data_IF_080146854227
#
_entry.id   IF_080146854227
#
_cell.length_a   1.000
_cell.length_b   1.000
_cell.length_c   1.000
_cell.angle_alpha   90.00
_cell.angle_beta   90.00
_cell.angle_gamma   90.00
#
_symmetry.space_group_name_H-M   'P 1'
#
loop_
_entity.id
_entity.type
_entity.pdbx_description
1 polymer ?
#
# COMPACT_ATOMS: atom_id res chain seq x y z
N UNK A 1 -20.04 -33.55 -7.45
CA UNK A 1 -19.67 -32.77 -6.88
C UNK A 1 -20.90 -31.58 -6.74
N UNK A 2 -20.85 -31.02 -5.68
CA UNK A 2 -21.54 -29.69 -4.89
C UNK A 2 -21.26 -28.57 -5.54
N UNK A 3 -22.80 -28.02 -6.65
CA UNK A 3 -22.39 -26.72 -7.14
C UNK A 3 -22.91 -25.47 -6.14
N UNK A 4 -22.96 -26.10 -5.12
CA UNK A 4 -23.06 -25.01 -3.93
C UNK A 4 -22.55 -24.89 -2.98
N UNK A 5 -22.08 -23.98 -2.09
CA UNK A 5 -21.65 -23.81 -0.51
C UNK A 5 -22.10 -25.05 0.37
N UNK A 6 -21.54 -26.08 1.45
CA UNK A 6 -21.79 -26.71 2.58
C UNK A 6 -22.26 -25.53 3.41
N UNK A 7 -23.49 -25.60 3.46
CA UNK A 7 -23.98 -24.87 5.42
C UNK A 7 -23.62 -25.81 6.43
N UNK A 8 -22.30 -24.96 7.11
CA UNK A 8 -22.16 -25.84 8.45
C UNK A 8 -23.36 -25.65 9.31
N UNK A 9 -24.11 -24.38 9.55
CA UNK A 9 -25.19 -23.93 10.84
C UNK A 9 -25.82 -22.77 10.81
N UNK A 10 -26.79 -22.53 11.03
CA UNK A 10 -27.73 -21.71 10.93
C UNK A 10 -28.18 -20.89 12.27
N UNK A 11 -28.41 -19.97 11.92
CA UNK A 11 -28.98 -18.85 13.30
C UNK A 11 -30.16 -17.77 12.60
N UNK A 12 -30.80 -17.89 13.45
CA UNK A 12 -32.71 -16.42 13.30
C UNK A 12 -32.08 -15.35 13.81
N UNK A 13 -32.00 -14.36 12.81
CA UNK A 13 -32.20 -12.87 13.09
C UNK A 13 -34.09 -12.67 13.28
N UNK A 14 -34.32 -11.77 14.32
CA UNK A 14 -36.15 -11.83 14.80
C UNK A 14 -36.23 -10.31 15.29
N UNK A 15 -35.01 -10.38 15.62
CA UNK A 15 -34.98 -8.48 16.36
C UNK A 15 -34.53 -7.34 14.90
N UNK A 16 -34.09 -7.27 14.07
CA UNK A 16 -33.82 -6.56 13.14
C UNK A 16 -32.64 -6.28 13.38
N UNK A 17 -31.51 -6.82 13.90
CA UNK A 17 -30.37 -6.42 14.15
C UNK A 17 -29.16 -7.95 14.84
N UNK A 18 -28.26 -7.62 14.49
CA UNK A 18 -27.22 -8.71 15.42
C UNK A 18 -26.19 -8.05 16.31
N UNK A 19 -25.77 -8.65 17.14
CA UNK A 19 -24.52 -8.29 17.77
C UNK A 19 -23.70 -9.20 17.48
N UNK A 20 -21.98 -8.21 17.32
CA UNK A 20 -21.09 -9.18 17.13
C UNK A 20 -19.64 -8.40 18.26
N UNK A 21 -18.57 -9.55 18.15
CA UNK A 21 -17.24 -9.21 18.38
C UNK A 21 -16.91 -10.38 19.68
N UNK A 22 -16.29 -9.86 20.58
CA UNK A 22 -16.11 -10.62 21.91
C UNK A 22 -17.26 -10.45 22.95
N UNK A 23 -17.44 -11.30 23.91
CA UNK A 23 -18.15 -11.51 24.62
C UNK A 23 -18.77 -9.91 25.54
N UNK A 24 -17.64 -9.15 25.60
CA UNK A 24 -18.40 -8.09 26.38
C UNK A 24 -18.56 -7.10 25.25
N UNK A 25 -17.98 -7.32 23.82
CA UNK A 25 -18.99 -6.22 22.94
C UNK A 25 -20.09 -6.87 22.86
N UNK A 26 -20.33 -8.20 22.31
CA UNK A 26 -22.09 -8.56 22.22
C UNK A 26 -22.76 -8.01 23.46
N UNK A 27 -22.25 -7.93 24.50
CA UNK A 27 -23.33 -7.58 25.59
C UNK A 27 -22.94 -5.96 25.36
N UNK A 28 -21.82 -5.83 25.20
CA UNK A 28 -22.10 -3.97 25.05
C UNK A 28 -22.81 -3.85 23.91
N UNK A 29 -22.88 -4.11 22.97
CA UNK A 29 -24.04 -4.13 21.55
C UNK A 29 -25.49 -4.19 21.63
N UNK A 30 -25.71 -5.14 22.90
CA UNK A 30 -27.22 -5.70 22.83
C UNK A 30 -27.78 -4.23 24.04
N UNK A 31 -26.87 -3.24 24.68
CA UNK A 31 -27.44 -2.19 25.67
C UNK A 31 -27.72 -0.95 24.40
N UNK A 32 -26.66 -0.69 23.48
CA UNK A 32 -26.98 0.36 22.66
C UNK A 32 -28.62 -0.15 21.02
N UNK A 33 -28.89 1.08 20.97
CA UNK A 33 -29.48 1.16 19.72
C UNK A 33 -29.07 0.96 18.74
N UNK A 34 -29.94 -0.20 18.20
CA UNK A 34 -29.84 -0.82 16.56
C UNK A 34 -28.57 0.14 15.62
N UNK A 35 -27.44 0.55 15.08
CA UNK A 35 -26.74 1.04 14.47
C UNK A 35 -26.97 0.61 12.99
N UNK A 36 -27.54 1.85 11.85
CA UNK A 36 -27.93 1.67 11.01
C UNK A 36 -26.64 1.75 9.69
N UNK A 37 -26.65 1.22 8.66
CA UNK A 37 -25.21 1.81 8.03
C UNK A 37 -24.26 3.01 8.28
N UNK A 38 -23.39 2.38 8.96
CA UNK A 38 -22.47 3.59 9.85
C UNK A 38 -21.97 4.39 8.77
N UNK A 39 -21.82 5.74 9.21
CA UNK A 39 -20.84 6.85 8.38
C UNK A 39 -19.71 6.61 9.41
N UNK A 40 -18.82 5.40 9.57
CA UNK A 40 -17.68 5.54 10.51
C UNK A 40 -16.95 6.16 10.04
N UNK A 41 -16.40 7.50 10.21
CA UNK A 41 -15.18 7.77 9.88
C UNK A 41 -13.78 7.30 11.00
N UNK A 42 -12.54 7.05 10.47
CA UNK A 42 -11.77 6.37 11.36
C UNK A 42 -11.27 7.46 12.12
N UNK A 43 -10.95 7.11 13.26
CA UNK A 43 -10.23 7.86 14.22
C UNK A 43 -9.14 7.44 14.58
N UNK A 44 -8.05 8.66 14.52
CA UNK A 44 -6.49 8.74 15.21
C UNK A 44 -5.92 8.48 16.60
N UNK A 45 -6.17 7.81 16.95
CA UNK A 45 -5.59 7.17 18.36
C UNK A 45 -3.83 6.36 18.25
N UNK A 46 -3.07 7.39 18.29
CA UNK A 46 -2.00 7.30 18.68
C UNK A 46 -1.47 6.65 17.39
N UNK A 47 -0.36 5.44 17.11
CA UNK A 47 -0.30 4.91 15.79
C UNK A 47 -1.16 3.88 15.56
N UNK A 48 -2.49 4.34 16.05
CA UNK A 48 -3.62 2.90 15.67
C UNK A 48 -4.82 4.18 15.28
N UNK A 49 -5.00 3.75 13.96
CA UNK A 49 -6.60 3.93 13.19
C UNK A 49 -7.54 2.58 13.73
N UNK A 50 -8.86 3.18 14.48
CA UNK A 50 -9.51 2.46 14.73
C UNK A 50 -11.08 3.22 14.58
N UNK A 51 -12.27 3.06 14.13
CA UNK A 51 -13.41 3.24 13.49
C UNK A 51 -14.05 2.76 14.96
N UNK A 52 -15.30 4.20 16.31
CA UNK A 52 -15.90 3.61 16.95
C UNK A 52 -17.13 2.84 16.31
N UNK A 53 -17.41 2.00 17.63
CA UNK A 53 -18.25 0.50 16.94
C UNK A 53 -19.51 0.87 17.91
N UNK A 54 -20.42 0.65 17.97
CA UNK A 54 -21.63 0.09 18.58
C UNK A 54 -21.77 -1.42 18.48
N UNK A 55 -20.79 -2.11 17.86
CA UNK A 55 -20.89 -3.70 18.11
C UNK A 55 -22.24 -4.21 17.85
N UNK A 56 -23.10 -3.67 17.01
CA UNK A 56 -23.97 -4.27 17.10
C UNK A 56 -25.00 -3.55 15.88
N UNK A 57 -25.87 -3.86 14.50
CA UNK A 57 -25.97 -3.65 13.05
C UNK A 57 -27.17 -4.14 12.91
N UNK A 58 -27.90 -3.28 12.08
CA UNK A 58 -28.97 -3.54 11.35
C UNK A 58 -29.25 -5.01 10.27
N UNK A 59 -29.66 -5.37 10.78
CA UNK A 59 -29.82 -7.21 9.58
C UNK A 59 -30.61 -7.27 9.05
N UNK A 60 -30.99 -8.07 7.95
CA UNK A 60 -31.93 -8.93 7.44
C UNK A 60 -32.73 -9.65 8.61
N UNK A 61 -33.79 -9.61 8.55
CA UNK A 61 -34.67 -10.79 9.53
C UNK A 61 -34.72 -12.08 8.92
N UNK A 62 -34.26 -13.06 9.36
CA UNK A 62 -34.99 -14.44 9.06
C UNK A 62 -33.73 -15.35 9.36
N UNK A 63 -33.91 -16.81 9.02
CA UNK A 63 -32.82 -17.75 9.49
C UNK A 63 -30.84 -17.53 8.48
N UNK A 64 -30.35 -16.99 8.82
CA UNK A 64 -29.06 -17.37 8.20
C UNK A 64 -28.37 -18.03 8.26
N UNK A 65 -27.80 -18.52 7.07
CA UNK A 65 -26.78 -19.75 7.05
C UNK A 65 -25.21 -19.43 7.07
N UNK A 66 -24.56 -19.85 7.81
CA UNK A 66 -23.15 -20.17 8.39
C UNK A 66 -22.37 -21.18 7.27
N UNK A 67 -21.12 -20.50 7.05
CA UNK A 67 -20.54 -21.43 6.23
C UNK A 67 -18.97 -21.49 6.27
N UNK A 68 -18.16 -22.57 6.67
CA UNK A 68 -16.62 -22.36 7.13
C UNK A 68 -15.66 -22.49 5.24
N UNK A 69 -15.45 -21.39 5.83
CA UNK A 69 -13.87 -21.28 4.65
C UNK A 69 -12.59 -22.03 4.92
N UNK A 70 -12.41 -22.96 4.13
CA UNK A 70 -11.21 -23.75 3.84
C UNK A 70 -10.10 -23.09 3.24
N UNK A 71 -9.05 -23.76 3.92
CA UNK A 71 -7.61 -23.29 3.42
C UNK A 71 -7.21 -25.19 2.80
N UNK A 72 -7.31 -24.85 1.42
CA UNK A 72 -6.70 -25.88 0.53
C UNK A 72 -5.64 -26.53 0.87
N UNK A 73 -4.60 -26.28 1.17
CA UNK A 73 -3.17 -26.00 1.54
C UNK A 73 -3.19 -27.36 2.80
N UNK A 74 -4.04 -27.20 3.95
CA UNK A 74 -3.90 -27.69 5.49
C UNK A 74 -5.32 -28.84 5.61
N UNK A 75 -6.70 -28.16 5.26
CA UNK A 75 -8.31 -28.36 4.60
C UNK A 75 -8.85 -27.98 6.18
N UNK A 76 -8.28 -26.69 7.01
CA UNK A 76 -8.18 -26.00 8.27
C UNK A 76 -9.50 -25.02 8.12
N UNK A 77 -9.78 -24.87 8.55
CA UNK A 77 -10.70 -23.57 8.96
C UNK A 77 -10.00 -22.47 8.88
N UNK A 78 -10.19 -21.66 7.79
CA UNK A 78 -9.49 -19.99 7.95
C UNK A 78 -10.11 -18.98 8.11
N UNK A 79 -11.38 -18.89 7.49
CA UNK A 79 -12.58 -18.00 7.90
C UNK A 79 -14.04 -18.31 7.72
N UNK A 80 -14.74 -17.44 8.36
CA UNK A 80 -16.22 -17.94 8.22
C UNK A 80 -16.97 -16.70 7.33
N UNK A 81 -18.44 -17.56 6.90
CA UNK A 81 -18.87 -16.37 6.08
C UNK A 81 -20.04 -16.82 6.30
N UNK A 82 -21.11 -15.91 6.78
CA UNK A 82 -22.36 -15.94 7.29
C UNK A 82 -23.44 -14.85 6.48
N UNK A 83 -24.41 -15.48 5.74
CA UNK A 83 -25.62 -14.99 4.96
C UNK A 83 -26.79 -14.96 4.86
N UNK A 84 -27.86 -13.97 4.76
CA UNK A 84 -29.11 -14.36 4.60
C UNK A 84 -29.28 -14.65 3.56
N UNK A 85 -30.25 -16.03 2.93
CA UNK A 85 -30.62 -17.11 2.20
C UNK A 85 -30.89 -16.47 0.90
N UNK A 86 -31.64 -15.38 0.79
CA UNK A 86 -31.52 -14.19 -0.32
C UNK A 86 -30.21 -14.26 -1.02
N UNK A 87 -29.25 -14.03 -0.50
CA UNK A 87 -27.92 -13.74 -0.82
C UNK A 87 -26.90 -14.73 -1.31
N UNK A 88 -26.58 -15.01 -2.54
CA UNK A 88 -25.61 -15.90 -3.55
C UNK A 88 -24.16 -15.35 -2.59
N UNK A 89 -23.70 -16.59 -1.88
CA UNK A 89 -22.69 -16.39 -0.95
C UNK A 89 -21.42 -16.24 -2.00
N UNK A 90 -21.20 -16.94 -3.02
CA UNK A 90 -19.39 -16.69 -3.65
C UNK A 90 -19.78 -15.36 -4.24
N UNK A 91 -21.01 -15.02 -4.88
CA UNK A 91 -21.03 -13.59 -5.59
C UNK A 91 -21.03 -12.39 -4.46
N UNK A 92 -21.44 -12.69 -3.20
CA UNK A 92 -21.27 -12.00 -2.38
C UNK A 92 -19.75 -11.47 -1.78
N UNK A 93 -19.42 -12.70 -0.95
CA UNK A 93 -18.21 -12.85 -0.15
C UNK A 93 -16.98 -12.05 -1.54
N UNK A 94 -17.15 -12.14 -2.46
CA UNK A 94 -16.32 -11.82 -3.90
C UNK A 94 -16.50 -10.31 -3.97
N UNK A 95 -17.57 -10.01 -4.09
CA UNK A 95 -17.95 -7.93 -4.07
C UNK A 95 -17.22 -7.76 -2.65
N UNK A 96 -17.37 -8.27 -1.85
CA UNK A 96 -17.18 -7.93 -0.22
C UNK A 96 -15.45 -7.42 -0.23
N UNK A 97 -14.85 -8.57 -0.62
CA UNK A 97 -13.34 -8.70 -0.87
C UNK A 97 -12.71 -8.19 -1.64
N UNK A 98 -13.00 -7.52 -2.98
CA UNK A 98 -12.54 -7.00 -4.11
C UNK A 98 -12.74 -5.18 -3.43
N UNK A 99 -13.76 -5.01 -2.63
CA UNK A 99 -13.90 -3.69 -2.21
C UNK A 99 -13.08 -3.60 -0.94
N UNK A 100 -12.96 -4.57 0.08
CA UNK A 100 -12.28 -4.42 1.51
C UNK A 100 -12.07 -5.88 1.68
N UNK A 101 -10.86 -6.45 1.09
CA UNK A 101 -10.56 -7.85 1.37
C UNK A 101 -9.46 -7.47 2.74
N UNK A 102 -8.24 -8.81 2.56
CA UNK A 102 -7.21 -8.70 3.58
C UNK A 102 -6.37 -7.51 3.62
N UNK A 103 -6.06 -7.27 4.73
CA UNK A 103 -4.85 -6.23 4.37
C UNK A 103 -3.42 -6.85 3.85
N UNK A 104 -3.28 -8.22 4.18
CA UNK A 104 -2.17 -8.66 3.72
C UNK A 104 -2.41 -9.59 2.48
N UNK A 105 -3.62 -9.08 1.71
CA UNK A 105 -3.34 -9.67 0.74
C UNK A 105 -3.46 -8.21 -0.55
N UNK A 106 -2.55 -8.72 -1.98
CA UNK A 106 -2.43 -7.69 -2.94
C UNK A 106 -4.44 -7.26 -3.50
N UNK A 107 -4.25 -6.53 -4.02
CA UNK A 107 -5.57 -5.83 -4.25
C UNK A 107 -6.88 -6.25 -3.19
N UNK A 108 -6.64 -5.73 -2.44
CA UNK A 108 -7.30 -5.72 -0.95
C UNK A 108 -8.52 -4.51 -0.26
N UNK A 109 -8.13 -3.90 -1.46
CA UNK A 109 -9.13 -2.73 -1.53
C UNK A 109 -8.79 -1.45 -0.27
N UNK A 110 -9.89 -1.03 0.07
CA UNK A 110 -9.86 0.16 1.36
C UNK A 110 -9.49 -1.13 2.65
N UNK A 111 -8.65 -0.64 3.35
CA UNK A 111 -8.69 -1.19 5.17
C UNK A 111 -9.90 -0.72 5.72
N UNK A 112 -10.31 0.48 5.31
CA UNK A 112 -10.96 1.88 6.44
C UNK A 112 -12.57 2.17 5.35
N UNK A 113 -12.95 1.77 6.47
CA UNK A 113 -14.64 2.89 5.98
C UNK A 113 -14.44 4.26 5.10
N UNK A 114 -14.37 4.25 3.77
CA UNK A 114 -13.93 5.14 2.62
C UNK A 114 -15.57 5.30 1.79
N UNK A 115 -15.26 6.24 1.07
CA UNK A 115 -16.28 6.43 -0.52
C UNK A 115 -16.84 5.36 -0.62
N UNK A 116 -15.32 4.11 -1.37
CA UNK A 116 -15.73 3.31 -1.84
C UNK A 116 -16.16 2.03 -1.24
N UNK A 117 -15.94 1.65 0.33
CA UNK A 117 -16.88 0.84 0.83
C UNK A 117 -18.02 1.33 1.07
N UNK A 118 -18.30 2.58 1.18
CA UNK A 118 -19.76 3.29 1.48
C UNK A 118 -20.80 2.90 0.34
N UNK A 119 -20.28 3.48 -1.10
CA UNK A 119 -20.57 3.10 -2.63
C UNK A 119 -21.40 1.32 -2.34
N UNK A 120 -20.58 0.70 -2.26
CA UNK A 120 -20.36 -0.56 -2.30
C UNK A 120 -21.29 -1.15 -1.37
N UNK A 121 -21.70 -0.61 -0.07
CA UNK A 121 -22.23 -1.27 1.00
C UNK A 121 -21.84 -2.25 1.80
N UNK A 122 -20.56 -1.88 1.96
CA UNK A 122 -19.63 -2.75 2.63
C UNK A 122 -18.87 -1.71 4.03
N UNK A 123 -19.10 -2.65 4.86
CA UNK A 123 -18.81 -1.91 6.49
C UNK A 123 -17.18 -2.96 6.84
N UNK A 124 -16.61 -1.87 6.98
CA UNK A 124 -15.33 -2.43 7.50
C UNK A 124 -15.00 -2.46 8.91
N UNK A 125 -14.44 -3.81 9.71
CA UNK A 125 -14.32 -3.68 11.17
C UNK A 125 -12.51 -4.46 10.71
N UNK A 126 -11.76 -3.69 11.25
CA UNK A 126 -10.50 -3.98 11.69
C UNK A 126 -10.37 -5.26 13.17
N UNK A 127 -9.14 -5.41 12.84
CA UNK A 127 -8.27 -5.99 13.98
C UNK A 127 -7.85 -5.12 15.43
N UNK A 128 -8.56 -3.66 15.28
CA UNK A 128 -8.26 -3.15 16.15
C UNK A 128 -9.13 -2.32 16.99
N UNK A 129 -10.38 -2.73 16.15
CA UNK A 129 -12.04 -1.52 16.20
C UNK A 129 -12.69 -2.79 17.42
N UNK A 130 -12.34 -3.69 17.87
CA UNK A 130 -12.80 -4.58 19.40
C UNK A 130 -11.85 -5.61 19.84
N UNK A 131 -12.77 -6.52 20.73
CA UNK A 131 -12.54 -7.40 21.69
C UNK A 131 -11.11 -6.69 22.72
N UNK A 132 -9.87 -7.22 22.51
CA UNK A 132 -8.95 -6.47 23.81
C UNK A 132 -9.06 -5.16 23.62
N UNK A 133 -9.00 -4.42 22.60
CA UNK A 133 -8.89 -2.84 22.45
C UNK A 133 -9.80 -1.84 22.86
N UNK A 134 -11.27 -2.76 22.97
CA UNK A 134 -12.11 -2.05 23.72
C UNK A 134 -12.51 -2.23 25.33
N UNK A 135 -13.06 -1.74 25.90
CA UNK A 135 -12.53 -1.62 27.76
C UNK A 135 -14.47 -1.80 28.14
N UNK A 136 -15.41 -1.16 27.12
CA UNK A 136 -16.75 -1.42 27.50
C UNK A 136 -17.48 -2.61 28.28
N UNK A 137 -17.49 -2.66 29.34
CA UNK A 137 -17.96 -4.32 30.24
C UNK A 137 -17.06 -4.91 30.12
N UNK A 138 -15.90 -4.83 29.82
CA UNK A 138 -14.52 -6.01 29.85
C UNK A 138 -14.84 -6.55 31.23
N UNK A 139 -14.40 -5.64 32.06
CA UNK A 139 -14.50 -5.80 34.06
C UNK A 139 -15.16 -6.32 33.99
N UNK A 140 -16.56 -6.79 33.60
CA UNK A 140 -18.38 -7.76 33.69
C UNK A 140 -17.88 -8.69 33.44
N UNK A 141 -18.08 -9.00 31.96
CA UNK A 141 -18.39 -10.04 31.44
C UNK A 141 -16.79 -10.55 30.84
N UNK A 142 -15.54 -9.85 30.61
CA UNK A 142 -14.07 -10.33 30.29
C UNK A 142 -14.52 -11.22 28.85
N UNK A 143 -13.20 -12.00 28.58
CA UNK A 143 -13.21 -12.74 27.25
C UNK A 143 -13.84 -13.98 27.77
N UNK A 144 -14.22 -14.37 28.60
CA UNK A 144 -14.44 -15.97 28.86
C UNK A 144 -13.42 -16.76 29.39
N UNK A 145 -13.96 -18.26 29.18
CA UNK A 145 -12.84 -19.23 29.34
C UNK A 145 -11.66 -19.34 28.41
N UNK A 146 -10.47 -19.36 28.59
CA UNK A 146 -9.26 -19.86 27.98
C UNK A 146 -9.29 -21.12 27.03
N UNK A 147 -9.44 -21.71 26.09
CA UNK A 147 -8.92 -22.62 24.93
C UNK A 147 -7.67 -23.63 26.06
N UNK A 148 -6.57 -23.22 26.07
CA UNK A 148 -5.42 -23.72 26.89
C UNK A 148 -4.13 -23.87 26.28
N UNK A 149 -3.23 -23.85 26.69
CA UNK A 149 -1.80 -23.86 26.11
C UNK A 149 -1.63 -24.05 24.72
N UNK A 150 -2.65 -24.81 24.16
CA UNK A 150 -2.86 -24.77 22.78
C UNK A 150 -2.96 -24.08 21.87
N UNK A 151 -4.07 -22.93 22.31
CA UNK A 151 -4.21 -21.70 21.64
C UNK A 151 -4.87 -20.68 22.41
N UNK A 152 -3.47 -20.12 23.18
CA UNK A 152 -4.02 -18.81 23.77
C UNK A 152 -4.42 -17.37 23.11
N UNK A 153 -4.58 -17.65 22.17
CA UNK A 153 -5.42 -16.36 21.54
C UNK A 153 -6.32 -16.65 21.10
N UNK A 154 -7.33 -17.62 22.00
CA UNK A 154 -8.90 -18.45 21.08
C UNK A 154 -9.61 -17.71 20.87
N UNK A 155 -9.33 -16.73 22.06
CA UNK A 155 -10.91 -15.20 22.37
C UNK A 155 -10.69 -14.40 21.72
N UNK A 156 -8.77 -14.20 21.20
CA UNK A 156 -9.08 -12.92 20.06
C UNK A 156 -9.04 -13.75 18.97
N UNK A 157 -9.00 -14.38 18.50
CA UNK A 157 -9.04 -15.40 17.23
C UNK A 157 -10.48 -15.96 16.94
N UNK A 158 -11.36 -15.15 17.72
CA UNK A 158 -12.94 -15.80 17.48
C UNK A 158 -13.52 -15.11 17.59
N UNK A 159 -15.19 -15.01 17.15
CA UNK A 159 -15.86 -13.83 17.48
C UNK A 159 -17.95 -14.83 17.62
N UNK A 160 -18.51 -14.10 17.85
CA UNK A 160 -19.76 -14.19 17.77
C UNK A 160 -20.53 -13.44 16.87
N UNK A 161 -21.90 -13.67 16.48
CA UNK A 161 -22.43 -12.89 15.43
C UNK A 161 -23.72 -13.69 16.07
N UNK A 162 -24.93 -12.68 16.65
CA UNK A 162 -26.13 -12.93 17.42
C UNK A 162 -27.21 -11.94 17.11
N UNK A 163 -28.74 -12.96 17.24
CA UNK A 163 -29.67 -11.63 17.45
C UNK A 163 -29.60 -11.18 18.25
N UNK A 164 -29.78 -9.70 18.32
CA UNK A 164 -29.79 -8.38 19.27
C UNK A 164 -30.69 -8.72 20.09
N UNK A 165 -31.56 -9.29 20.39
CA UNK A 165 -32.93 -8.79 21.32
C UNK A 165 -32.25 -10.52 22.46
N UNK A 166 -31.22 -11.47 21.94
CA UNK A 166 -31.34 -12.66 22.52
C UNK A 166 -29.14 -12.56 23.08
N UNK A 167 -28.64 -11.54 22.60
CA UNK A 167 -27.55 -11.45 22.67
C UNK A 167 -26.85 -11.63 24.62
N UNK A 168 -27.36 -11.07 25.38
CA UNK A 168 -27.34 -11.20 26.82
C UNK A 168 -27.47 -12.65 27.28
N UNK A 169 -28.43 -13.35 26.76
CA UNK A 169 -28.73 -14.95 27.15
C UNK A 169 -27.46 -15.73 26.74
N UNK A 170 -27.33 -15.18 25.77
CA UNK A 170 -26.18 -16.40 24.67
C UNK A 170 -24.93 -15.98 25.59
N UNK A 171 -24.34 -15.02 25.49
CA UNK A 171 -23.24 -14.51 26.09
C UNK A 171 -23.47 -14.99 27.79
N UNK A 172 -24.40 -14.87 28.17
CA UNK A 172 -24.16 -15.99 29.92
C UNK A 172 -24.47 -17.13 29.62
N UNK A 173 -24.65 -17.97 29.09
CA UNK A 173 -24.71 -19.08 28.42
C UNK A 173 -22.80 -19.59 27.99
N UNK A 174 -22.35 -18.20 27.16
CA UNK A 174 -20.71 -19.17 26.73
C UNK A 174 -20.12 -18.19 27.44
N UNK A 175 -20.13 -17.64 28.56
CA UNK A 175 -19.17 -16.96 29.32
C UNK A 175 -17.78 -18.34 30.10
N UNK A 176 -18.78 -19.10 30.26
CA UNK A 176 -18.45 -20.43 31.23
C UNK A 176 -17.64 -21.00 30.01
N UNK A 177 -18.07 -20.94 28.80
CA UNK A 177 -17.66 -22.25 27.86
C UNK A 177 -15.99 -21.66 27.40
N UNK A 178 -14.75 -22.29 27.20
CA UNK A 178 -13.85 -22.40 25.92
C UNK A 178 -14.50 -22.06 24.84
N UNK A 179 -13.91 -21.11 23.94
CA UNK A 179 -13.89 -20.47 22.40
C UNK A 179 -14.51 -22.03 21.36
N UNK A 180 -13.82 -23.13 21.65
CA UNK A 180 -14.08 -24.28 21.11
C UNK A 180 -15.43 -25.26 21.61
N UNK A 181 -16.06 -24.87 22.56
CA UNK A 181 -16.70 -25.49 23.37
C UNK A 181 -18.56 -24.37 22.94
N UNK A 182 -18.56 -23.52 22.37
CA UNK A 182 -19.43 -22.37 21.85
C UNK A 182 -19.88 -22.78 21.15
N UNK A 183 -21.15 -23.71 21.07
CA UNK A 183 -22.08 -24.07 19.77
C UNK A 183 -22.46 -23.09 19.47
N UNK A 184 -23.26 -23.65 17.83
CA UNK A 184 -23.89 -22.75 17.49
C UNK A 184 -25.43 -22.95 18.50
N UNK A 185 -26.22 -22.14 18.23
CA UNK A 185 -27.38 -21.78 18.51
C UNK A 185 -28.66 -21.32 17.82
N UNK A 186 -30.01 -21.32 18.05
CA UNK A 186 -30.88 -20.73 17.12
C UNK A 186 -30.97 -19.66 17.28
N UNK A 187 -30.11 -18.38 18.05
CA UNK A 187 -30.05 -17.07 18.02
C UNK A 187 -29.06 -16.83 17.60
N UNK A 188 -27.86 -17.21 17.96
CA UNK A 188 -26.51 -17.04 17.29
C UNK A 188 -25.04 -18.15 17.28
N UNK A 189 -24.10 -18.02 16.56
CA UNK A 189 -23.23 -18.60 16.24
C UNK A 189 -22.24 -17.59 16.86
N UNK A 190 -21.06 -18.98 17.10
CA UNK A 190 -19.49 -18.04 17.31
C UNK A 190 -18.59 -18.95 16.35
N UNK A 191 -17.83 -18.33 16.20
CA UNK A 191 -17.08 -18.51 15.03
C UNK A 191 -15.48 -18.46 15.36
N UNK A 192 -14.83 -19.91 15.76
CA UNK A 192 -13.37 -20.20 16.00
C UNK A 192 -12.78 -20.29 14.94
N UNK A 193 -11.45 -19.56 14.94
CA UNK A 193 -10.71 -19.93 13.75
C UNK A 193 -9.21 -20.03 14.65
N UNK A 194 -9.01 -21.66 14.89
CA UNK A 194 -7.82 -21.84 15.60
C UNK A 194 -6.39 -21.29 15.26
N UNK A 195 -5.64 -21.01 16.25
CA UNK A 195 -4.36 -20.51 16.12
C UNK A 195 -4.05 -19.60 15.06
N UNK A 196 -5.36 -18.89 14.90
CA UNK A 196 -5.24 -17.31 14.29
C UNK A 196 -4.77 -16.58 14.59
N UNK A 197 -4.39 -15.30 14.06
CA UNK A 197 -4.20 -13.52 14.62
C UNK A 197 -4.08 -12.80 13.73
N UNK A 198 -4.64 -11.58 14.10
CA UNK A 198 -4.76 -10.39 13.48
C UNK A 198 -6.84 -10.83 12.79
N UNK A 199 -7.70 -10.66 13.59
CA UNK A 199 -8.78 -10.43 13.45
C UNK A 199 -9.91 -9.53 12.51
N UNK A 200 -10.50 -9.72 11.47
CA UNK A 200 -10.79 -8.70 10.43
C UNK A 200 -12.41 -9.64 10.26
N UNK A 201 -13.43 -8.20 10.22
CA UNK A 201 -14.54 -8.59 9.99
C UNK A 201 -15.42 -7.64 8.95
N UNK A 202 -16.44 -8.03 8.19
CA UNK A 202 -16.78 -6.92 7.01
C UNK A 202 -18.05 -7.51 6.62
N UNK A 203 -18.93 -6.66 6.64
CA UNK A 203 -20.40 -7.16 6.68
C UNK A 203 -21.00 -5.99 5.38
N UNK A 204 -22.02 -7.02 4.47
CA UNK A 204 -22.20 -6.38 3.37
C UNK A 204 -24.14 -6.00 3.33
N UNK A 205 -24.10 -4.55 2.94
CA UNK A 205 -25.75 -4.68 3.25
C UNK A 205 -26.24 -4.85 1.85
N UNK A 206 -27.18 -4.68 1.98
CA UNK A 206 -28.46 -4.78 0.12
C UNK A 206 -27.89 -2.96 -0.29
N UNK A 207 -28.59 -3.60 -1.45
CA UNK A 207 -27.86 -2.10 -2.52
C UNK A 207 -28.88 -0.73 -1.78
N UNK A 208 -29.83 -0.75 -1.01
CA UNK A 208 -30.37 0.19 -0.38
C UNK A 208 -29.58 0.81 0.90
N UNK A 209 -28.33 -0.33 1.09
CA UNK A 209 -27.75 -0.29 2.50
C UNK A 209 -28.26 0.18 3.86
N UNK A 210 -29.82 -0.07 3.67
CA UNK A 210 -30.66 -0.64 4.63
C UNK A 210 -30.62 -1.77 5.95
N UNK A 211 -30.03 -2.53 5.28
CA UNK A 211 -29.48 -3.63 6.02
C UNK A 211 -28.26 -4.70 5.65
N UNK A 212 -27.86 -4.87 6.62
CA UNK A 212 -26.49 -6.31 6.72
C UNK A 212 -27.38 -7.49 6.31
N UNK A 213 -27.00 -8.03 5.34
CA UNK A 213 -27.33 -9.65 4.84
C UNK A 213 -26.37 -10.43 4.47
N UNK A 214 -25.15 -9.83 5.10
CA UNK A 214 -24.31 -11.26 4.93
C UNK A 214 -22.63 -10.86 5.79
N UNK A 215 -22.27 -11.29 6.41
CA UNK A 215 -20.95 -11.03 7.34
C UNK A 215 -19.97 -12.32 7.08
N UNK A 216 -18.27 -11.41 6.87
CA UNK A 216 -16.95 -12.37 7.26
C UNK A 216 -16.28 -12.36 7.64
N UNK A 217 -15.98 -13.03 8.27
CA UNK A 217 -14.69 -13.02 9.55
C UNK A 217 -13.56 -13.99 9.35
N UNK A 218 -12.29 -13.23 8.83
CA UNK A 218 -10.85 -13.89 8.44
C UNK A 218 -9.66 -13.50 9.38
N UNK A 219 -8.74 -13.83 9.13
CA UNK A 219 -7.11 -13.71 10.06
C UNK A 219 -6.29 -12.61 9.22
N UNK A 220 -5.05 -12.69 9.72
CA UNK A 220 -3.90 -12.33 9.04
C UNK A 220 -3.42 -13.54 7.82
N UNK A 221 -3.48 -14.47 8.14
CA UNK A 221 -3.22 -15.96 7.83
C UNK A 221 -4.44 -16.17 6.52
N UNK A 222 -5.30 -15.83 6.54
CA UNK A 222 -6.31 -16.30 5.09
C UNK A 222 -5.57 -15.20 4.05
N UNK A 223 -5.58 -16.81 2.96
CA UNK A 223 -4.81 -16.02 1.78
C UNK A 223 -6.49 -16.85 0.68
N UNK A 224 -6.99 -15.92 0.61
CA UNK A 224 -8.68 -16.11 -0.20
C UNK A 224 -8.20 -16.40 -1.69
N UNK A 225 -6.91 -16.29 -2.06
CA UNK A 225 -6.47 -17.87 -3.52
C UNK A 225 -6.34 -18.56 -3.25
N UNK A 226 -5.95 -19.25 -2.03
CA UNK A 226 -6.25 -20.69 -1.30
C UNK A 226 -6.88 -21.11 -0.34
N UNK A 227 -8.41 -20.35 -0.10
CA UNK A 227 -9.13 -20.33 0.31
C UNK A 227 -10.46 -20.51 -0.15
N UNK A 228 -11.45 -21.49 -0.18
CA UNK A 228 -12.58 -22.13 -0.45
C UNK A 228 -13.90 -22.14 0.19
N UNK A 229 -14.92 -22.54 -0.48
CA UNK A 229 -16.31 -22.72 0.96
C UNK A 229 -16.23 -24.09 0.88
N UNK A 230 -16.05 -24.61 2.10
CA UNK A 230 -16.44 -26.26 2.25
C UNK A 230 -17.25 -26.37 1.14
N UNK A 231 -17.27 -28.00 0.64
CA UNK A 231 -18.05 -28.17 -0.29
C UNK A 231 -17.75 -27.85 -1.46
N UNK A 232 -17.01 -26.48 -2.12
CA UNK A 232 -16.44 -26.51 -3.75
C UNK A 232 -15.49 -26.69 -3.67
N UNK A 233 -14.57 -26.53 -4.56
CA UNK A 233 -13.18 -26.87 -5.18
C UNK A 233 -12.54 -25.28 -5.59
N UNK A 234 -13.40 -24.60 -6.30
CA UNK A 234 -12.99 -23.16 -6.61
C UNK A 234 -12.78 -22.10 -5.40
N UNK A 235 -11.76 -21.57 -5.71
CA UNK A 235 -11.36 -20.58 -4.55
C UNK A 235 -11.84 -19.25 -4.76
N UNK A 236 -12.03 -18.82 -3.40
CA UNK A 236 -12.59 -17.42 -3.87
C UNK A 236 -12.12 -16.08 -4.79
N UNK A 237 -10.67 -16.17 -4.73
CA UNK A 237 -10.23 -15.33 -5.49
C UNK A 237 -9.37 -16.26 -6.15
N UNK A 238 -9.03 -15.82 -7.28
CA UNK A 238 -8.33 -15.91 -8.67
C UNK A 238 -6.69 -15.98 -8.01
N UNK A 239 -5.93 -16.93 -8.32
CA UNK A 239 -4.42 -16.63 -8.13
C UNK A 239 -3.85 -16.09 -9.50
N UNK A 240 -3.29 -14.95 -9.79
CA UNK A 240 -2.87 -13.94 -10.15
C UNK A 240 -1.22 -13.68 -9.97
N UNK A 241 -0.35 -14.41 -10.99
CA UNK A 241 1.14 -14.03 -10.92
C UNK A 241 1.25 -12.82 -11.24
N UNK A 242 2.63 -12.47 -10.22
CA UNK A 242 2.88 -10.85 -10.00
C UNK A 242 2.84 -10.29 -11.41
N UNK A 243 3.72 -10.72 -12.41
CA UNK A 243 3.38 -10.18 -13.63
C UNK A 243 2.21 -9.60 -13.95
N UNK A 244 1.35 -11.13 -14.61
CA UNK A 244 -0.14 -10.66 -14.60
C UNK A 244 -0.66 -9.73 -13.78
N UNK A 245 -0.45 -9.56 -12.82
CA UNK A 245 -1.30 -8.39 -12.23
C UNK A 245 -0.96 -7.56 -12.36
N UNK A 246 0.83 -7.02 -12.52
CA UNK A 246 0.99 -5.77 -12.91
C UNK A 246 0.43 -5.90 -14.43
N UNK A 247 0.43 -6.09 -15.28
CA UNK A 247 -0.14 -6.11 -16.55
C UNK A 247 -1.21 -5.89 -16.57
N UNK A 248 -2.19 -6.40 -16.02
CA UNK A 248 -3.53 -6.37 -15.73
C UNK A 248 -3.72 -4.86 -14.90
N UNK A 249 -3.54 -4.11 -13.73
CA UNK A 249 -3.26 -2.95 -13.24
C UNK A 249 -2.70 -1.99 -14.59
N UNK A 250 -1.78 -2.26 -15.75
CA UNK A 250 -1.68 -1.58 -16.69
C UNK A 250 -2.46 -0.93 -17.51
N UNK A 251 -3.10 -2.34 -17.81
CA UNK A 251 -4.46 -2.17 -18.52
C UNK A 251 -5.59 -1.13 -17.57
N UNK A 252 -5.88 -1.31 -16.57
CA UNK A 252 -7.03 -0.80 -16.23
C UNK A 252 -6.80 0.46 -15.46
N UNK A 253 -5.32 0.92 -15.55
CA UNK A 253 -5.07 2.71 -15.94
C UNK A 253 -4.73 2.87 -14.32
N UNK A 254 -4.07 1.37 -13.56
CA UNK A 254 -3.97 2.03 -12.29
C UNK A 254 -2.77 3.19 -11.93
N UNK A 255 -2.89 3.71 -10.93
CA UNK A 255 -2.41 5.26 -10.47
C UNK A 255 -0.33 4.54 -10.10
N UNK A 256 0.57 4.54 -11.11
CA UNK A 256 2.08 4.22 -11.19
C UNK A 256 2.69 5.34 -10.81
N UNK A 257 2.33 7.25 -10.96
CA UNK A 257 3.05 7.60 -10.07
C UNK A 257 3.80 7.43 -9.08
N UNK A 258 3.46 6.50 -7.97
CA UNK A 258 4.11 6.38 -6.66
C UNK A 258 3.57 8.45 -5.66
N UNK A 259 2.88 8.79 -5.95
CA UNK A 259 3.02 10.11 -4.95
C UNK A 259 2.44 9.69 -3.78
N UNK A 260 0.80 8.95 -3.73
CA UNK A 260 0.30 8.75 -2.62
C UNK A 260 1.23 7.29 -2.13
N UNK A 261 1.54 6.72 -2.29
CA UNK A 261 2.47 5.98 -1.47
C UNK A 261 3.60 6.67 -0.87
N UNK A 262 4.45 7.63 -1.92
CA UNK A 262 5.58 8.28 -0.75
C UNK A 262 4.78 9.22 0.34
N UNK A 263 4.02 10.09 0.08
CA UNK A 263 2.99 10.68 0.89
C UNK A 263 2.50 9.59 2.11
N UNK A 264 1.87 8.45 2.12
CA UNK A 264 1.59 7.27 2.96
C UNK A 264 3.06 7.60 4.20
N UNK A 265 3.92 6.73 2.99
CA UNK A 265 5.67 6.68 3.99
C UNK A 265 5.96 8.04 5.07
N UNK A 266 5.73 9.09 3.58
CA UNK A 266 6.42 10.20 4.77
C UNK A 266 5.37 10.70 5.71
N UNK A 267 4.45 10.16 6.06
CA UNK A 267 3.40 10.65 7.19
C UNK A 267 3.76 9.54 8.01
N UNK A 268 4.00 8.16 7.79
CA UNK A 268 4.60 6.98 8.94
C UNK A 268 5.99 7.43 9.52
N UNK A 269 6.96 7.53 8.55
CA UNK A 269 8.34 7.31 8.99
C UNK A 269 9.01 9.18 9.37
N UNK A 270 8.14 10.03 9.20
CA UNK A 270 8.13 11.54 9.45
C UNK A 270 9.68 12.57 9.10
N UNK A 271 9.93 11.33 7.76
CA UNK A 271 10.46 12.20 6.99
C UNK A 271 9.76 13.14 6.01
N UNK A 272 10.14 14.34 5.83
CA UNK A 272 9.09 15.27 5.41
C UNK A 272 10.45 16.22 4.00
N UNK A 273 9.85 17.08 3.14
CA UNK A 273 10.99 18.10 2.64
C UNK A 273 11.13 19.17 3.87
N UNK A 274 12.68 19.12 3.59
CA UNK A 274 13.53 20.44 4.67
C UNK A 274 12.22 21.93 4.40
N UNK A 275 11.90 22.23 3.21
CA UNK A 275 10.94 23.24 2.61
C UNK A 275 9.95 23.44 2.86
N UNK A 276 8.71 24.25 2.65
CA UNK A 276 7.83 24.23 2.77
C UNK A 276 7.36 23.93 1.51
N UNK A 277 5.48 23.44 1.27
CA UNK A 277 5.28 23.20 0.14
C UNK A 277 5.43 24.44 -1.38
N UNK A 278 4.74 25.84 -0.85
CA UNK A 278 5.23 27.06 -1.70
C UNK A 278 7.06 26.86 -1.79
N UNK A 279 7.62 26.74 -1.26
CA UNK A 279 9.34 26.71 -1.47
C UNK A 279 9.90 25.60 -2.25
N UNK A 280 9.06 24.47 -2.52
CA UNK A 280 9.64 23.44 -3.18
C UNK A 280 9.53 23.82 -4.93
N UNK A 281 10.67 23.54 -5.22
CA UNK A 281 11.71 23.86 -6.49
C UNK A 281 10.93 23.27 -8.06
N UNK A 282 10.74 23.87 -8.77
CA UNK A 282 10.25 23.30 -10.15
C UNK A 282 8.37 23.30 -9.61
N UNK A 283 7.79 22.49 -10.68
CA UNK A 283 8.28 21.45 -11.77
C UNK A 283 8.27 23.10 -12.81
N UNK A 284 9.70 22.69 -14.19
CA UNK A 284 10.90 23.74 -14.94
C UNK A 284 9.87 23.62 -16.00
N UNK A 285 8.41 24.44 -16.01
CA UNK A 285 7.53 24.35 -17.41
C UNK A 285 8.54 25.18 -18.11
N UNK A 286 8.10 24.71 -19.25
CA UNK A 286 8.43 24.76 -20.72
C UNK A 286 10.16 24.81 -20.66
N UNK A 287 10.71 23.89 -20.09
CA UNK A 287 12.11 23.36 -20.33
C UNK A 287 12.43 22.42 -21.92
N UNK A 288 13.57 22.40 -22.28
CA UNK A 288 13.83 21.54 -23.36
C UNK A 288 14.65 20.43 -22.40
N UNK A 289 13.96 19.46 -22.73
CA UNK A 289 14.63 17.64 -22.51
C UNK A 289 16.36 17.96 -22.12
N UNK A 290 16.60 17.81 -21.28
CA UNK A 290 18.36 17.39 -21.26
C UNK A 290 18.75 15.79 -22.24
N UNK A 291 18.05 14.58 -21.33
CA UNK A 291 17.92 13.72 -21.73
C UNK A 291 16.75 13.15 -22.88
N UNK A 292 16.89 12.99 -24.02
CA UNK A 292 15.84 12.23 -24.98
C UNK A 292 15.66 11.06 -24.40
N UNK A 293 14.45 10.30 -25.20
CA UNK A 293 14.07 8.84 -24.85
C UNK A 293 15.06 8.03 -25.02
N UNK A 294 16.06 8.20 -26.33
CA UNK A 294 17.15 7.50 -26.54
C UNK A 294 18.25 7.30 -25.34
N UNK A 295 18.18 8.74 -24.93
CA UNK A 295 19.71 8.99 -23.60
C UNK A 295 18.74 7.64 -22.90
N UNK A 296 17.21 8.09 -22.13
CA UNK A 296 17.28 7.49 -20.97
C UNK A 296 17.23 5.97 -21.04
N UNK A 297 16.82 5.32 -22.82
CA UNK A 297 16.71 4.12 -22.79
C UNK A 297 17.91 2.99 -22.34
N UNK A 298 19.12 4.40 -23.08
CA UNK A 298 20.83 3.97 -23.48
C UNK A 298 21.33 3.59 -21.68
N UNK A 299 21.03 4.48 -21.04
CA UNK A 299 21.24 4.81 -19.40
C UNK A 299 20.50 3.71 -18.61
N UNK A 300 19.07 3.44 -18.97
CA UNK A 300 18.41 2.40 -18.13
C UNK A 300 19.23 1.39 -18.31
N UNK A 301 19.41 0.55 -19.63
CA UNK A 301 20.28 -1.00 -20.15
C UNK A 301 21.40 -1.05 -19.54
N UNK A 302 22.14 0.07 -19.43
CA UNK A 302 23.60 0.00 -18.66
C UNK A 302 23.22 -0.26 -17.15
N UNK A 303 22.25 0.48 -16.42
CA UNK A 303 22.16 0.50 -15.24
C UNK A 303 21.70 -1.44 -14.55
N UNK A 304 21.07 -2.12 -15.37
CA UNK A 304 20.90 -3.35 -14.83
C UNK A 304 21.97 -4.24 -14.87
N UNK A 305 22.57 -4.66 -13.84
CA UNK A 305 23.01 -5.90 -13.30
C UNK A 305 22.69 -6.87 -13.83
N UNK A 306 22.76 -8.18 -14.34
CA UNK A 306 22.20 -9.49 -14.19
C UNK A 306 22.31 -10.13 -12.81
N UNK A 307 21.19 -9.73 -11.74
CA UNK A 307 21.08 -10.68 -10.88
C UNK A 307 19.06 -10.99 -10.72
N UNK A 308 19.59 -12.11 -10.84
CA UNK A 308 17.70 -12.66 -10.02
C UNK A 308 17.39 -13.06 -11.43
N UNK A 309 15.59 -13.59 -11.01
CA UNK A 309 14.95 -14.48 -12.66
C UNK A 309 13.67 -13.23 -13.17
N UNK A 310 13.56 -11.89 -11.96
CA UNK A 310 12.67 -10.89 -12.98
C UNK A 310 13.79 -9.80 -13.45
N UNK A 311 14.46 -9.76 -14.33
CA UNK A 311 14.78 -8.23 -14.82
C UNK A 311 13.96 -7.78 -15.42
N UNK A 312 14.21 -6.33 -14.70
CA UNK A 312 13.25 -5.12 -15.67
C UNK A 312 13.82 -5.02 -17.05
N UNK A 313 12.51 -5.34 -17.55
CA UNK A 313 12.91 -5.42 -19.62
C UNK A 313 12.78 -3.88 -20.11
N UNK A 314 12.41 -3.04 -19.16
CA UNK A 314 12.17 -1.57 -19.78
C UNK A 314 11.28 -0.62 -19.16
N UNK A 315 11.25 0.36 -19.56
CA UNK A 315 10.23 1.07 -19.29
C UNK A 315 8.42 0.48 -19.14
N UNK A 316 7.70 0.59 -18.33
CA UNK A 316 6.05 0.46 -18.45
C UNK A 316 5.66 1.51 -19.97
N UNK A 317 5.21 0.93 -20.52
CA UNK A 317 4.86 1.88 -22.03
C UNK A 317 3.71 2.81 -21.82
N UNK A 318 2.77 2.49 -20.49
CA UNK A 318 1.82 3.38 -20.66
C UNK A 318 1.99 4.30 -19.75
N UNK A 319 3.78 4.66 -18.97
CA UNK A 319 3.78 5.54 -18.19
C UNK A 319 5.35 6.00 -18.51
N UNK A 320 5.95 4.84 -19.88
CA UNK A 320 7.07 5.79 -20.45
C UNK A 320 6.97 7.52 -20.14
N UNK A 321 6.01 8.04 -21.02
CA UNK A 321 6.12 9.60 -21.05
C UNK A 321 6.37 10.78 -19.72
N UNK A 322 5.77 10.27 -18.61
CA UNK A 322 5.79 10.25 -17.18
C UNK A 322 6.95 9.84 -16.30
N UNK A 323 7.62 8.66 -17.02
CA UNK A 323 8.95 8.46 -16.08
C UNK A 323 10.00 8.85 -17.14
N UNK A 324 9.66 9.23 -18.11
CA UNK A 324 10.98 10.56 -19.17
C UNK A 324 11.54 11.56 -18.68
N UNK A 325 10.01 12.43 -18.57
CA UNK A 325 9.43 13.98 -17.27
C UNK A 325 10.35 13.75 -16.35
N UNK A 326 9.51 12.70 -14.93
CA UNK A 326 10.36 12.67 -13.69
C UNK A 326 11.80 12.75 -13.67
N UNK A 327 12.43 11.86 -14.92
CA UNK A 327 13.93 11.66 -14.92
C UNK A 327 14.97 13.27 -15.16
N UNK A 328 13.74 13.49 -15.94
CA UNK A 328 14.65 15.05 -16.55
C UNK A 328 14.26 16.61 -15.30
N UNK A 329 13.07 16.45 -15.08
CA UNK A 329 12.70 17.34 -13.72
C UNK A 329 13.59 17.13 -12.88
N UNK A 330 13.81 15.93 -12.12
CA UNK A 330 15.20 15.61 -10.95
C UNK A 330 16.21 16.21 -11.84
N UNK A 331 16.54 15.83 -12.81
CA UNK A 331 18.12 16.61 -13.86
C UNK A 331 18.23 18.18 -13.73
N UNK A 332 16.77 18.49 -14.00
CA UNK A 332 16.73 19.95 -13.82
C UNK A 332 16.43 20.74 -12.73
N UNK A 333 16.25 19.76 -11.60
CA UNK A 333 16.20 20.19 -10.40
C UNK A 333 17.76 20.44 -9.49
N UNK A 334 18.62 19.75 -10.07
CA UNK A 334 19.99 19.03 -10.01
C UNK A 334 21.02 20.11 -10.43
N UNK A 335 20.64 20.40 -11.98
CA UNK A 335 21.59 21.48 -12.45
C UNK A 335 21.12 22.75 -11.89
N UNK A 336 19.91 23.02 -11.48
CA UNK A 336 19.75 24.57 -11.19
C UNK A 336 19.83 24.47 -9.62
N UNK A 337 19.73 23.69 -8.32
CA UNK A 337 20.17 24.12 -7.09
C UNK A 337 21.64 23.19 -6.96
N UNK A 338 22.31 22.59 -7.90
CA UNK A 338 23.67 22.42 -7.24
C UNK A 338 25.02 22.73 -8.28
N UNK A 339 24.62 22.88 -9.80
CA UNK A 339 25.73 23.38 -10.58
C UNK A 339 25.78 24.78 -10.85
N UNK A 340 24.14 25.50 -11.33
CA UNK A 340 23.72 26.70 -11.69
C UNK A 340 24.68 27.78 -9.93
N UNK A 341 24.46 27.88 -9.00
CA UNK A 341 25.02 28.88 -8.11
C UNK A 341 26.53 28.67 -8.20
N UNK A 342 27.56 27.76 -8.55
CA UNK A 342 28.53 27.66 -8.32
C UNK A 342 29.14 27.49 -10.00
N UNK A 343 28.61 27.95 -10.82
CA UNK A 343 28.89 28.72 -12.71
C UNK A 343 29.84 30.03 -12.47
N UNK A 344 29.99 30.91 -11.69
CA UNK A 344 30.78 32.21 -11.50
C UNK A 344 31.79 31.98 -10.76
N UNK A 345 31.98 30.80 -10.11
CA UNK A 345 33.50 30.52 -9.17
C UNK A 345 34.45 30.48 -10.38
N UNK A 346 35.18 31.78 -9.66
CA UNK A 346 36.72 32.07 -10.35
C UNK A 346 37.79 31.01 -9.91
N UNK A 347 38.21 30.22 -10.29
CA UNK A 347 39.24 29.12 -10.03
C UNK A 347 39.04 27.53 -10.44
N UNK A 348 38.22 27.23 -11.88
CA UNK A 348 37.85 26.52 -12.83
C UNK A 348 37.37 24.59 -12.34
N UNK A 349 37.83 24.15 -13.00
CA UNK A 349 37.02 22.84 -12.51
C UNK A 349 37.03 22.38 -11.27
N UNK A 350 38.75 22.33 -10.83
CA UNK A 350 38.99 21.86 -9.24
C UNK A 350 37.99 22.36 -8.05
N UNK A 351 37.96 23.97 -8.08
CA UNK A 351 37.41 25.02 -7.19
C UNK A 351 35.81 24.30 -7.15
N UNK A 352 35.49 24.34 -8.31
CA UNK A 352 33.87 23.98 -8.36
C UNK A 352 33.62 22.37 -8.22
N UNK A 353 34.50 21.30 -7.86
CA UNK A 353 34.19 20.19 -7.51
C UNK A 353 34.16 20.44 -5.92
N UNK A 354 35.13 21.20 -5.31
CA UNK A 354 35.22 20.75 -3.42
C UNK A 354 34.31 21.60 -3.46
N UNK A 355 33.19 22.40 -4.40
CA UNK A 355 32.03 23.44 -3.61
C UNK A 355 30.92 22.88 -3.89
N UNK A 356 30.66 21.98 -4.96
CA UNK A 356 29.75 20.92 -5.22
C UNK A 356 29.53 20.05 -4.60
N UNK A 357 30.52 18.97 -4.36
CA UNK A 357 30.30 17.79 -3.66
C UNK A 357 31.02 17.95 -2.29
N UNK A 358 30.06 18.66 -1.25
CA UNK A 358 30.35 19.08 -0.26
C UNK A 358 31.05 18.17 1.21
N UNK A 359 30.08 16.79 1.03
CA UNK A 359 30.36 15.72 1.83
C UNK A 359 31.47 14.65 1.76
N UNK A 360 32.03 14.86 0.60
CA UNK A 360 33.81 14.08 0.70
C UNK A 360 33.71 13.78 1.78
N UNK A 361 34.43 14.54 2.81
CA UNK A 361 35.11 14.10 3.79
C UNK A 361 33.74 13.20 4.98
N UNK A 362 32.36 13.47 5.40
CA UNK A 362 31.46 12.98 5.90
C UNK A 362 30.72 11.93 5.40
N UNK A 363 31.00 11.30 4.16
CA UNK A 363 30.42 10.52 3.40
C UNK A 363 32.14 9.59 3.47
N UNK A 364 32.00 8.06 3.74
CA UNK A 364 32.77 7.37 4.07
C UNK A 364 33.32 6.72 2.20
N UNK A 365 34.54 6.20 1.90
CA UNK A 365 34.66 5.80 0.60
C UNK A 365 33.25 4.91 0.14
N UNK A 366 33.07 5.42 -1.38
CA UNK A 366 32.13 4.91 -1.91
C UNK A 366 30.40 5.68 -1.61
N UNK A 367 30.83 6.79 -0.95
CA UNK A 367 29.28 7.60 -1.18
C UNK A 367 28.78 8.24 -2.76
N UNK A 368 27.75 8.71 -2.78
CA UNK A 368 27.31 9.47 -3.85
C UNK A 368 28.02 10.25 -4.07
N UNK A 369 28.13 11.25 -3.38
CA UNK A 369 29.57 12.45 -3.58
C UNK A 369 30.81 12.32 -4.29
N UNK A 370 31.41 10.73 -3.89
CA UNK A 370 32.81 10.44 -4.21
C UNK A 370 32.47 9.98 -6.06
N UNK A 371 31.30 9.24 -5.58
CA UNK A 371 31.42 8.82 -7.24
C UNK A 371 31.04 9.94 -7.93
N UNK A 372 29.93 11.10 -7.47
CA UNK A 372 30.30 12.37 -8.66
C UNK A 372 31.03 12.74 -8.54
N UNK A 373 32.17 13.05 -7.73
CA UNK A 373 33.25 14.13 -7.79
C UNK A 373 34.41 12.68 -8.83
N UNK A 374 34.39 12.20 -8.69
CA UNK A 374 34.85 11.59 -9.81
C UNK A 374 34.62 11.64 -11.08
N UNK A 375 33.36 11.28 -11.40
CA UNK A 375 32.73 11.16 -12.69
C UNK A 375 32.83 13.09 -13.02
N UNK A 376 33.15 13.97 -12.36
CA UNK A 376 33.23 15.39 -12.58
C UNK A 376 34.53 15.75 -12.97
N UNK A 377 35.30 14.72 -11.99
CA UNK A 377 37.39 15.23 -11.99
C UNK A 377 37.60 14.48 -12.97
N UNK A 378 37.67 13.05 -13.26
CA UNK A 378 38.29 12.23 -13.81
C UNK A 378 37.50 11.66 -15.46
N UNK A 379 38.67 11.80 -16.43
CA UNK A 379 38.44 11.67 -17.74
C UNK A 379 38.10 9.95 -17.55
N UNK A 380 36.61 9.70 -16.98
CA UNK A 380 36.48 8.11 -17.37
C UNK A 380 36.21 7.99 -18.28
N UNK A 381 36.49 7.15 -19.26
CA UNK A 381 36.39 6.05 -20.41
C UNK A 381 35.27 5.71 -20.91
N UNK A 382 34.24 6.83 -21.36
CA UNK A 382 33.12 6.38 -21.82
C UNK A 382 31.92 5.50 -20.70
N UNK A 383 30.94 6.08 -19.72
CA UNK A 383 30.06 6.21 -18.61
C UNK A 383 29.04 5.00 -19.61
N UNK A 384 28.82 5.37 -20.93
CA UNK A 384 28.57 4.46 -21.62
C UNK A 384 28.22 4.79 -23.09
N UNK A 385 28.86 3.74 -23.99
CA UNK A 385 29.43 4.02 -25.56
C UNK A 385 28.29 4.70 -26.24
N UNK A 386 26.99 4.55 -25.91
CA UNK A 386 25.58 4.79 -27.09
C UNK A 386 25.13 6.22 -26.38
N UNK A 387 25.83 6.92 -25.53
CA UNK A 387 24.91 7.63 -25.05
C UNK A 387 25.61 8.76 -25.48
N UNK A 388 24.53 10.15 -26.13
CA UNK A 388 24.59 11.03 -26.84
C UNK A 388 25.33 12.44 -26.06
N UNK A 389 26.39 12.35 -25.93
CA UNK A 389 27.06 13.26 -24.99
C UNK A 389 27.45 14.58 -25.42
N UNK A 390 27.32 15.10 -26.63
CA UNK A 390 27.56 16.43 -27.27
C UNK A 390 26.30 16.95 -27.45
N UNK A 391 25.13 15.94 -28.12
CA UNK A 391 23.60 16.37 -27.91
C UNK A 391 23.14 16.92 -26.23
N UNK A 392 23.31 15.97 -25.00
CA UNK A 392 23.07 16.12 -24.12
C UNK A 392 23.96 17.33 -23.18
N UNK A 393 25.23 17.69 -23.75
CA UNK A 393 26.23 18.93 -23.31
C UNK A 393 25.39 20.03 -23.80
N UNK A 394 24.76 20.13 -24.34
CA UNK A 394 24.60 21.26 -25.44
C UNK A 394 23.16 22.02 -24.82
N UNK A 395 22.47 20.52 -24.68
CA UNK A 395 21.01 21.12 -23.77
C UNK A 395 21.46 21.47 -22.62
N UNK A 396 22.20 20.74 -21.99
CA UNK A 396 22.49 21.42 -20.39
C UNK A 396 23.76 22.67 -20.29
N UNK A 397 23.88 23.13 -21.69
CA UNK A 397 24.66 24.50 -21.65
C UNK A 397 23.64 25.71 -22.22
N UNK A 398 22.18 25.25 -22.68
CA UNK A 398 21.26 26.14 -22.90
C UNK A 398 20.41 26.18 -21.59
N UNK A 399 20.34 25.14 -20.83
CA UNK A 399 19.37 25.51 -20.03
C UNK A 399 20.43 26.32 -18.92
N UNK A 400 21.60 25.63 -18.47
CA UNK A 400 22.58 26.72 -17.94
C UNK A 400 22.47 28.06 -18.19
N UNK A 401 22.76 28.58 -19.40
CA UNK A 401 23.27 29.84 -19.72
C UNK A 401 21.67 30.75 -19.85
N UNK A 402 20.37 30.22 -20.12
CA UNK A 402 19.15 30.46 -20.47
C UNK A 402 18.54 31.51 -19.03
N UNK A 403 19.45 30.91 -17.82
CA UNK A 403 18.40 31.35 -16.39
C UNK A 403 19.20 32.75 -15.64
N UNK A 404 20.47 33.13 -16.53
CA UNK A 404 21.34 34.25 -16.07
C UNK A 404 20.31 35.87 -16.49
N UNK A 405 20.38 36.29 -15.55
CA UNK A 405 20.22 38.14 -15.24
C UNK A 405 20.79 39.01 -15.49
N UNK A 406 22.69 38.12 -15.86
CA UNK A 406 23.68 38.94 -16.21
C UNK A 406 24.59 37.39 -16.89
N UNK A 407 24.93 37.90 -17.64
CA UNK A 407 26.01 36.99 -18.76
C UNK A 407 27.16 36.69 -18.48
N UNK A 408 27.39 35.28 -18.15
CA UNK A 408 28.18 34.69 -17.61
C UNK A 408 28.66 34.62 -19.30
N UNK A 409 30.28 34.80 -18.93
CA UNK A 409 30.70 34.40 -20.76
C UNK A 409 30.90 32.87 -21.11
N UNK A 410 30.28 32.55 -22.11
CA UNK A 410 30.02 31.28 -22.29
C UNK A 410 31.31 30.56 -22.69
N UNK A 411 31.93 31.22 -22.48
CA UNK A 411 33.54 29.87 -22.75
C UNK A 411 33.91 29.06 -21.57
N UNK A 412 33.87 29.41 -20.22
CA UNK A 412 34.41 28.59 -19.19
C UNK A 412 33.43 27.60 -18.46
N UNK A 413 32.63 27.02 -18.96
CA UNK A 413 31.46 25.83 -18.91
C UNK A 413 31.76 24.83 -19.35
N UNK A 414 32.55 23.48 -18.44
CA UNK A 414 33.08 22.12 -18.85
C UNK A 414 31.90 21.40 -18.88
N UNK A 415 30.62 21.41 -19.82
CA UNK A 415 29.57 20.79 -19.56
C UNK A 415 29.68 19.61 -19.79
N UNK A 416 30.66 18.82 -20.85
CA UNK A 416 30.84 17.27 -20.37
C UNK A 416 30.90 16.32 -19.48
N UNK A 417 32.68 17.61 -18.60
CA UNK A 417 32.27 16.90 -16.94
C UNK A 417 30.86 17.21 -16.36
N UNK A 418 30.06 17.88 -16.37
CA UNK A 418 28.42 18.25 -16.24
C UNK A 418 27.72 16.89 -16.14
N UNK A 419 27.56 16.70 -17.76
CA UNK A 419 27.11 15.56 -18.43
C UNK A 419 27.28 13.92 -17.98
N UNK A 420 28.77 13.96 -17.38
CA UNK A 420 28.82 12.56 -16.60
C UNK A 420 28.75 12.53 -15.48
N UNK A 421 28.33 13.35 -14.39
CA UNK A 421 27.74 13.47 -13.58
C UNK A 421 26.18 13.18 -13.77
N UNK A 422 25.29 13.73 -14.00
CA UNK A 422 23.77 13.94 -14.10
C UNK A 422 23.70 12.57 -15.07
N UNK A 423 24.75 11.66 -15.98
CA UNK A 423 24.26 10.79 -16.64
C UNK A 423 24.45 9.17 -15.47
N UNK A 424 25.31 9.63 -15.03
CA UNK A 424 26.11 8.62 -13.43
C UNK A 424 24.67 8.58 -12.74
N UNK A 425 24.32 9.85 -12.25
CA UNK A 425 23.08 10.29 -11.13
C UNK A 425 22.02 9.91 -12.18
N UNK A 426 21.37 9.70 -12.85
CA UNK A 426 20.24 8.86 -13.70
C UNK A 426 20.40 7.46 -13.38
N UNK A 427 21.66 7.00 -14.04
CA UNK A 427 22.02 5.47 -13.78
C UNK A 427 21.59 4.81 -12.66
N UNK A 428 22.10 5.59 -11.38
CA UNK A 428 22.48 5.33 -9.94
C UNK A 428 20.41 4.93 -9.57
N UNK A 429 19.84 6.15 -10.03
CA UNK A 429 18.14 6.24 -9.66
C UNK A 429 17.66 4.95 -10.64
N UNK A 430 18.02 4.24 -11.78
CA UNK A 430 17.37 3.29 -12.40
C UNK A 430 18.29 2.16 -11.88
N UNK A 431 19.26 2.29 -11.29
CA UNK A 431 19.88 0.64 -10.79
C UNK A 431 18.46 0.68 -9.79
N UNK A 432 18.48 1.62 -8.61
CA UNK A 432 17.60 1.00 -7.69
C UNK A 432 16.14 1.14 -8.15
N UNK A 433 15.62 1.73 -8.86
CA UNK A 433 14.14 1.49 -9.55
C UNK A 433 14.31 0.33 -9.88
N UNK A 434 15.29 -0.25 -10.53
CA UNK A 434 15.03 -1.72 -11.13
C UNK A 434 14.85 -2.43 -9.89
N UNK A 435 15.82 -2.24 -9.07
CA UNK A 435 15.91 -3.52 -8.03
C UNK A 435 14.28 -3.53 -7.11
N UNK A 436 13.79 -1.88 -6.88
CA UNK A 436 12.50 -2.04 -6.23
C UNK A 436 10.96 -2.54 -7.55
N UNK A 437 11.37 -2.29 -8.69
CA UNK A 437 9.97 -3.00 -9.33
C UNK A 437 10.90 -4.77 -9.58
N UNK A 438 11.63 -5.28 -8.97
CA UNK A 438 11.97 -6.35 -8.63
C UNK A 438 11.30 -6.92 -7.41
N UNK A 439 11.67 -6.06 -6.62
CA UNK A 439 10.72 -6.39 -5.05
C UNK A 439 9.92 -6.31 -5.26
N UNK A 440 9.02 -5.40 -5.83
CA UNK A 440 7.68 -5.06 -6.48
C UNK A 440 7.02 -6.33 -6.92
N UNK A 441 8.00 -7.11 -7.61
CA UNK A 441 7.39 -8.54 -8.34
C UNK A 441 6.56 -7.93 -9.95
N UNK A 442 7.05 -7.05 -10.23
CA UNK A 442 7.43 -6.62 -11.50
C UNK A 442 8.14 -6.04 -12.80
N UNK A 443 8.34 -6.31 -13.75
CA UNK A 443 9.58 -6.47 -14.88
C UNK A 443 9.86 -5.27 -15.78
N UNK A 444 8.79 -3.96 -15.29
CA UNK A 444 9.03 -2.82 -15.72
C UNK A 444 8.70 -1.52 -14.84
N UNK A 445 9.77 -0.56 -15.43
CA UNK A 445 10.30 0.75 -14.49
C UNK A 445 9.12 1.40 -14.75
N UNK A 446 8.18 1.46 -13.55
CA UNK A 446 7.40 3.20 -13.70
C UNK A 446 7.92 4.09 -12.88
N UNK A 447 7.04 5.43 -12.52
CA UNK A 447 7.66 6.45 -11.64
C UNK A 447 7.77 6.47 -10.35
N UNK A 448 6.82 4.91 -9.51
CA UNK A 448 6.92 4.54 -8.18
C UNK A 448 8.19 4.13 -8.03
N UNK A 449 8.86 3.81 -8.81
CA UNK A 449 9.76 2.61 -8.49
C UNK A 449 11.04 3.58 -8.22
N UNK A 450 11.11 4.84 -9.22
CA UNK A 450 11.75 5.68 -9.02
C UNK A 450 11.73 6.39 -7.57
N UNK A 451 10.53 6.76 -7.30
CA UNK A 451 10.06 7.85 -6.47
C UNK A 451 10.87 7.15 -4.86
N UNK A 452 10.55 5.77 -5.18
CA UNK A 452 10.40 5.54 -3.36
C UNK A 452 12.02 4.51 -3.52
N UNK A 453 12.86 4.69 -4.39
CA UNK A 453 14.27 4.27 -4.38
C UNK A 453 14.90 5.58 -3.86
N UNK A 454 14.49 6.35 -4.15
CA UNK A 454 14.87 8.06 -3.95
C UNK A 454 14.73 7.82 -2.64
N UNK A 455 13.34 8.08 -2.14
CA UNK A 455 12.96 8.09 -0.67
C UNK A 455 13.66 7.29 -0.01
N UNK A 456 13.77 5.97 0.20
CA UNK A 456 14.68 4.85 0.68
C UNK A 456 16.13 5.19 0.74
N UNK A 457 17.02 5.74 -0.24
CA UNK A 457 18.09 6.23 -0.35
C UNK A 457 18.31 7.45 0.66
N UNK A 458 19.22 7.27 1.21
CA UNK A 458 19.22 8.47 2.13
C UNK A 458 20.30 9.91 1.50
N UNK A 459 21.03 9.21 0.42
CA UNK A 459 21.76 10.26 -0.25
C UNK A 459 20.99 11.09 -1.11
N UNK A 460 20.31 10.01 -1.94
CA UNK A 460 19.23 10.76 -3.23
C UNK A 460 18.42 11.41 -2.34
N UNK A 461 17.87 10.99 -1.34
CA UNK A 461 16.93 11.66 -0.85
C UNK A 461 17.15 13.10 -0.43
N UNK A 462 18.25 13.06 0.43
CA UNK A 462 18.85 14.46 0.49
C UNK A 462 19.37 15.24 -0.54
N UNK A 463 19.39 14.85 -1.43
CA UNK A 463 19.46 15.43 -3.44
C UNK A 463 18.36 16.08 -3.51
N UNK A 464 17.34 15.00 -4.01
CA UNK A 464 15.90 15.62 -4.33
C UNK A 464 14.56 16.09 -3.38
N UNK A 465 14.87 15.95 -2.05
CA UNK A 465 13.72 16.10 -0.97
C UNK A 465 13.21 17.36 -1.04
N UNK A 466 13.82 18.33 -1.92
CA UNK A 466 13.15 19.98 -2.05
C UNK A 466 12.68 20.29 -3.66
N UNK A 467 12.44 19.04 -4.32
CA UNK A 467 11.93 19.07 -5.45
C UNK A 467 10.48 18.66 -5.64
N UNK A 468 9.55 19.92 -5.98
CA UNK A 468 8.33 19.98 -5.98
C UNK A 468 7.58 18.62 -6.81
N UNK A 469 8.46 18.02 -8.05
CA UNK A 469 8.27 16.84 -8.64
C UNK A 469 8.38 16.18 -8.19
N UNK A 470 9.23 15.88 -6.87
CA UNK A 470 9.48 14.48 -6.38
C UNK A 470 7.84 13.99 -5.29
N UNK A 471 7.50 15.32 -4.81
CA UNK A 471 6.21 15.10 -3.75
C UNK A 471 5.04 15.19 -4.69
N UNK A 472 4.91 15.41 -5.90
CA UNK A 472 3.93 15.81 -6.54
C UNK A 472 3.59 15.06 -8.08
N UNK A 473 2.21 15.02 -8.53
CA UNK A 473 1.95 15.00 -9.83
C UNK A 473 2.62 15.99 -10.78
N UNK A 474 2.88 15.15 -12.31
CA UNK A 474 3.10 15.96 -13.21
C UNK A 474 2.14 16.37 -14.13
N UNK A 475 1.67 17.82 -13.96
CA UNK A 475 0.64 18.02 -14.78
C UNK A 475 0.95 18.06 -15.85
#
# INVERSE_FOLDING_TARGET
MSSHPKVHATFTVSSGGVCFGALHNIWSGSTAPIQSFPVARPQTNGTVIAHELQYNIVARNGTWNVYRLIDNRNGGVSAWYASHPSVEPVRDIRKILRVSGSPYEQDHGSTMNNEDTQREGVFVVNRYDWGYYDRRYFDEIGEGMEEGTSDVLANSNSAGLVDYLEAQCLVKEWIGMRPSKRLASKAGIWMYSPKSEYMFCRFGFDETHTATQSFIFFSSYTDFTKTTFEGLEETIRTFEAPQERFERRLAEGYNFSGVDELQKMSTLAGLRPSLTDPELKGAYKNANVIFEPKDLECLRAVSQKPRGPLHSHGFAEQWKRYTYRLLNELIWYYLDQYIRPHMSHLGGAEAMSNTIFTRLSESGVNSLDDHLYRHFTHLDPTLVSDLDIDGVSGRIKEFLVSGFHSPVSSGDIDTERVCRVVAYLIKEILELASYRASDSSHSQIVPSDIRLSIYMDGDLFHLFQNSSVFWRELE
#
